data_IF_713645441536
#
_entry.id   IF_713645441536
#
_cell.length_a   1.000
_cell.length_b   1.000
_cell.length_c   1.000
_cell.angle_alpha   90.00
_cell.angle_beta   90.00
_cell.angle_gamma   90.00
#
_symmetry.space_group_name_H-M   'P 1'
#
loop_
_entity.id
_entity.type
_entity.pdbx_description
1 polymer ?
#
# COMPACT_ATOMS: atom_id res chain seq x y z
N UNK A 1 11.88 -18.55 24.75
CA UNK A 1 12.66 -18.35 23.47
C UNK A 1 14.16 -19.02 23.54
N UNK A 2 15.00 -19.32 24.35
CA UNK A 2 15.89 -19.95 24.37
C UNK A 2 16.58 -21.12 23.61
N UNK A 3 15.52 -22.00 23.43
CA UNK A 3 15.62 -22.56 22.60
C UNK A 3 14.92 -23.05 21.69
N UNK A 4 14.97 -22.03 20.50
CA UNK A 4 13.90 -22.01 19.09
C UNK A 4 14.87 -21.13 18.48
N UNK A 5 14.42 -21.52 17.04
CA UNK A 5 15.21 -20.62 16.22
C UNK A 5 15.01 -18.86 16.38
N UNK A 6 14.37 -18.24 16.98
CA UNK A 6 14.13 -16.77 17.86
C UNK A 6 15.27 -16.88 18.64
N UNK A 7 15.65 -17.42 19.02
CA UNK A 7 16.68 -16.95 20.28
C UNK A 7 17.77 -16.71 18.96
N UNK A 8 18.31 -17.14 18.11
CA UNK A 8 19.50 -16.80 17.33
C UNK A 8 18.75 -15.34 16.40
N UNK A 9 17.63 -14.67 16.02
CA UNK A 9 17.53 -13.65 15.76
C UNK A 9 17.80 -12.41 17.44
N UNK A 10 17.91 -13.24 18.14
CA UNK A 10 18.02 -11.96 19.40
C UNK A 10 19.17 -10.93 19.50
N UNK A 11 19.07 -9.26 19.68
CA UNK A 11 20.12 -8.71 19.91
C UNK A 11 21.03 -9.15 21.02
N UNK A 12 20.81 -9.92 22.14
CA UNK A 12 21.26 -10.12 23.39
C UNK A 12 21.07 -11.58 23.62
N UNK A 13 22.45 -12.27 24.10
CA UNK A 13 22.60 -13.61 23.87
C UNK A 13 21.24 -13.78 25.51
N UNK A 14 20.48 -14.60 25.74
CA UNK A 14 19.66 -14.85 26.49
C UNK A 14 19.97 -16.04 27.05
N UNK A 15 19.89 -16.36 28.49
CA UNK A 15 19.89 -17.90 29.39
C UNK A 15 19.02 -17.93 30.66
N UNK A 16 19.01 -19.39 30.65
CA UNK A 16 17.88 -19.92 31.53
C UNK A 16 18.00 -19.76 32.87
N UNK A 17 19.30 -19.86 33.36
CA UNK A 17 19.66 -19.93 34.77
C UNK A 17 19.71 -18.27 35.12
N UNK A 18 19.49 -17.25 34.37
CA UNK A 18 19.82 -15.64 34.68
C UNK A 18 18.05 -15.51 35.01
N UNK A 19 18.11 -15.20 36.44
CA UNK A 19 16.81 -14.35 37.11
C UNK A 19 16.99 -13.13 36.95
N UNK A 20 15.33 -12.44 37.24
CA UNK A 20 15.75 -10.97 37.42
C UNK A 20 16.30 -10.10 38.16
N UNK A 21 16.68 -9.19 37.97
CA UNK A 21 17.89 -8.44 38.95
C UNK A 21 16.66 -7.04 39.10
N UNK A 22 16.57 -7.32 40.74
CA UNK A 22 15.55 -6.42 41.29
C UNK A 22 16.20 -6.03 42.27
N UNK A 23 17.29 -5.87 43.31
CA UNK A 23 18.17 -5.69 43.92
C UNK A 23 17.98 -3.95 44.58
N UNK A 24 18.59 -3.19 43.44
CA UNK A 24 18.47 -2.24 43.40
C UNK A 24 18.29 -1.47 41.78
N UNK A 25 17.64 -0.59 42.50
CA UNK A 25 17.11 0.80 41.22
C UNK A 25 18.12 1.34 40.75
N UNK A 26 18.34 1.49 39.68
CA UNK A 26 18.81 1.90 38.37
C UNK A 26 18.47 3.17 37.19
N UNK A 27 19.55 4.20 37.20
CA UNK A 27 18.82 4.97 35.97
C UNK A 27 19.62 4.36 34.58
N UNK A 28 18.72 4.27 33.98
CA UNK A 28 19.02 3.84 32.59
C UNK A 28 20.20 4.77 31.79
N UNK A 29 21.06 4.62 31.40
CA UNK A 29 22.15 5.42 30.44
C UNK A 29 22.13 4.80 28.75
N UNK A 30 21.36 6.12 28.27
CA UNK A 30 21.47 6.18 26.57
C UNK A 30 22.72 6.41 25.88
N UNK A 31 23.13 5.21 25.35
CA UNK A 31 24.54 5.10 24.97
C UNK A 31 24.22 5.97 23.33
N UNK A 32 25.72 6.66 22.83
CA UNK A 32 25.49 7.16 22.10
C UNK A 32 25.38 7.03 20.74
N UNK A 33 24.63 5.38 20.29
CA UNK A 33 24.26 5.22 18.94
C UNK A 33 22.74 5.28 19.81
N UNK A 34 22.40 4.77 20.92
CA UNK A 34 21.09 5.14 21.02
C UNK A 34 20.63 7.25 21.08
N UNK A 35 21.81 8.06 21.52
CA UNK A 35 21.27 8.99 20.99
C UNK A 35 20.84 9.47 19.48
N UNK A 36 21.33 8.94 18.43
CA UNK A 36 20.98 8.80 17.00
C UNK A 36 20.14 7.98 16.60
N UNK A 37 20.10 6.87 17.72
CA UNK A 37 18.42 6.49 17.04
C UNK A 37 16.64 7.48 17.23
N UNK A 38 16.63 7.31 16.03
CA UNK A 38 14.95 7.95 15.66
C UNK A 38 14.07 7.18 17.20
N UNK A 39 14.17 6.24 17.34
CA UNK A 39 13.13 5.68 18.59
C UNK A 39 13.46 5.87 19.74
N UNK A 40 14.43 6.39 19.88
CA UNK A 40 14.94 7.10 21.30
C UNK A 40 14.81 8.61 21.08
N UNK A 41 14.46 9.14 19.64
CA UNK A 41 14.59 10.48 20.13
C UNK A 41 12.66 10.95 20.54
N UNK A 42 12.04 11.18 21.75
CA UNK A 42 11.15 11.22 22.07
C UNK A 42 11.38 13.08 22.42
N UNK A 43 9.47 13.98 22.06
CA UNK A 43 9.78 15.35 22.01
C UNK A 43 10.20 15.97 20.75
N UNK A 44 10.01 17.00 20.67
CA UNK A 44 10.45 18.08 19.33
C UNK A 44 11.44 18.58 19.43
N UNK A 45 12.04 18.92 18.34
CA UNK A 45 13.47 19.45 18.35
C UNK A 45 13.73 21.07 18.69
N UNK A 46 12.77 21.80 19.19
CA UNK A 46 12.26 23.25 19.31
C UNK A 46 12.14 22.84 21.04
N UNK A 47 12.16 22.20 21.35
CA UNK A 47 12.86 21.71 22.73
C UNK A 47 13.89 21.66 23.83
N UNK A 48 15.46 21.30 22.68
CA UNK A 48 16.22 21.56 23.08
C UNK A 48 17.15 20.37 23.70
N UNK A 49 15.95 18.93 24.02
CA UNK A 49 17.05 18.01 24.68
C UNK A 49 15.74 16.53 24.49
N UNK A 50 16.22 15.61 23.05
CA UNK A 50 15.22 14.47 23.63
C UNK A 50 16.01 13.06 24.67
N UNK A 51 16.31 13.72 25.73
CA UNK A 51 16.80 13.15 26.84
C UNK A 51 15.94 13.24 28.00
N UNK A 52 15.18 14.50 28.00
CA UNK A 52 14.18 14.76 29.22
C UNK A 52 13.17 13.89 29.21
N UNK A 53 12.38 13.21 28.19
CA UNK A 53 11.49 12.08 28.62
C UNK A 53 11.90 10.68 29.03
N UNK A 54 12.96 10.22 28.83
CA UNK A 54 13.53 9.19 29.42
C UNK A 54 13.75 9.57 30.68
N UNK A 55 14.07 10.30 31.67
CA UNK A 55 14.58 11.01 32.93
C UNK A 55 13.07 11.05 33.49
N UNK A 56 12.29 10.86 33.03
CA UNK A 56 10.92 10.87 33.62
C UNK A 56 10.98 9.18 34.38
N UNK A 57 11.07 8.35 33.13
CA UNK A 57 11.21 7.32 33.78
C UNK A 57 11.58 6.58 35.28
N UNK A 58 12.83 7.46 35.44
CA UNK A 58 13.23 7.90 36.89
C UNK A 58 13.91 5.89 37.46
N UNK A 59 14.23 5.97 38.30
CA UNK A 59 14.86 4.69 38.49
C UNK A 59 13.89 3.19 38.59
N UNK A 60 14.61 2.43 37.47
CA UNK A 60 13.86 1.27 37.59
C UNK A 60 14.36 0.17 38.15
N UNK A 61 13.22 -0.12 39.16
CA UNK A 61 13.48 -1.32 39.70
C UNK A 61 14.09 -2.78 39.62
N UNK A 62 13.93 -2.86 38.34
CA UNK A 62 14.42 -4.42 37.94
C UNK A 62 14.87 -4.47 36.04
N UNK A 63 15.75 -5.36 35.99
CA UNK A 63 15.96 -5.79 34.67
C UNK A 63 16.01 -7.07 34.47
N UNK A 64 15.50 -7.28 33.17
CA UNK A 64 16.70 -9.09 32.80
C UNK A 64 18.16 -8.80 32.25
N UNK A 65 18.61 -9.29 33.11
CA UNK A 65 20.22 -9.60 32.63
C UNK A 65 20.54 -10.79 31.65
N UNK A 66 21.09 -10.52 30.64
CA UNK A 66 21.96 -11.18 29.27
C UNK A 66 23.32 -11.63 29.81
N UNK A 67 23.55 -12.52 28.90
CA UNK A 67 24.94 -13.28 29.20
C UNK A 67 25.91 -12.43 28.31
N UNK A 68 24.98 -11.66 27.31
CA UNK A 68 25.93 -10.79 26.63
C UNK A 68 25.12 -9.97 25.14
N UNK A 69 25.90 -9.20 24.71
CA UNK A 69 25.05 -8.97 23.37
C UNK A 69 25.49 -9.46 22.13
N UNK A 70 24.53 -10.19 21.26
CA UNK A 70 24.94 -10.09 20.03
C UNK A 70 26.30 -9.24 19.16
N UNK A 71 26.96 -9.78 18.16
CA UNK A 71 28.12 -8.57 17.80
C UNK A 71 27.10 -7.97 16.55
N UNK A 72 26.25 -7.69 16.06
CA UNK A 72 25.64 -7.34 15.07
C UNK A 72 24.34 -6.39 16.21
N UNK A 73 24.40 -6.58 17.17
CA UNK A 73 23.36 -5.81 17.81
C UNK A 73 23.83 -4.49 18.20
N UNK A 74 22.91 -2.89 17.83
CA UNK A 74 22.66 -2.04 18.68
C UNK A 74 22.71 -1.77 19.96
N UNK A 75 23.14 -1.55 20.76
CA UNK A 75 22.81 -1.10 22.63
C UNK A 75 22.62 -0.17 22.48
N UNK A 76 21.22 0.39 22.43
CA UNK A 76 20.63 1.68 22.43
C UNK A 76 19.89 2.72 24.14
N UNK A 77 20.42 1.60 25.18
CA UNK A 77 20.04 1.89 26.34
C UNK A 77 20.83 0.73 27.50
N UNK A 78 21.32 1.12 28.11
CA UNK A 78 22.73 0.52 29.29
C UNK A 78 22.28 0.42 30.37
N UNK A 79 22.55 -0.64 31.54
CA UNK A 79 22.73 -0.55 32.88
C UNK A 79 24.20 0.52 33.12
N UNK A 80 23.99 1.31 34.12
CA UNK A 80 25.19 2.26 34.44
C UNK A 80 26.69 1.90 34.87
N UNK A 81 26.53 0.14 35.88
CA UNK A 81 26.92 0.00 36.71
C UNK A 81 27.52 -1.80 36.04
N UNK A 82 26.44 -1.93 35.87
CA UNK A 82 26.25 -3.73 35.80
C UNK A 82 26.29 -4.49 34.74
N UNK A 83 27.57 -5.29 34.47
CA UNK A 83 28.13 -6.00 33.48
C UNK A 83 27.48 -7.24 33.21
N UNK A 84 27.44 -7.44 31.78
CA UNK A 84 27.66 -9.09 31.22
C UNK A 84 28.56 -10.62 31.81
N UNK A 85 28.14 -11.72 31.49
CA UNK A 85 29.46 -12.65 31.95
C UNK A 85 30.44 -11.98 31.10
N UNK A 86 30.87 -11.40 30.21
CA UNK A 86 32.13 -11.76 30.09
C UNK A 86 32.88 -10.39 31.02
N UNK A 87 32.22 -10.17 32.06
CA UNK A 87 33.10 -8.38 32.92
C UNK A 87 33.35 -7.09 31.95
N UNK A 88 32.86 -7.13 31.01
CA UNK A 88 33.07 -5.91 30.34
C UNK A 88 32.19 -5.15 29.13
N UNK A 89 31.04 -5.69 29.17
CA UNK A 89 30.15 -4.86 28.38
C UNK A 89 28.89 -4.61 29.19
N UNK A 90 28.21 -3.58 29.51
CA UNK A 90 27.47 -3.27 30.28
C UNK A 90 25.68 -4.03 29.82
N UNK A 91 25.32 -4.32 30.46
CA UNK A 91 23.94 -4.96 30.62
C UNK A 91 23.25 -3.89 29.32
N UNK A 92 22.71 -4.78 28.15
CA UNK A 92 22.00 -4.33 27.61
C UNK A 92 20.37 -3.98 28.06
N UNK A 93 19.82 -2.71 27.95
CA UNK A 93 18.54 -2.57 28.49
C UNK A 93 17.36 -2.33 27.29
N UNK A 94 17.94 -1.40 26.08
CA UNK A 94 17.17 -1.61 24.99
C UNK A 94 18.34 -2.06 23.86
N UNK A 95 18.23 -3.00 22.89
CA UNK A 95 19.21 -3.17 21.80
C UNK A 95 17.98 -3.38 20.42
N UNK A 96 18.34 -3.01 19.22
CA UNK A 96 18.44 -3.62 18.12
C UNK A 96 19.13 -4.39 17.25
N UNK A 97 18.93 -5.51 16.58
CA UNK A 97 19.49 -5.83 15.43
C UNK A 97 18.93 -6.10 14.80
N UNK A 98 19.65 -6.46 13.23
CA UNK A 98 19.02 -6.93 11.81
C UNK A 98 18.67 -8.34 11.78
N UNK A 99 18.31 -8.90 11.29
CA UNK A 99 18.01 -10.69 10.95
C UNK A 99 17.36 -10.72 10.18
N UNK A 100 18.03 -11.15 8.97
CA UNK A 100 17.31 -11.52 7.32
C UNK A 100 17.01 -9.80 6.92
N UNK A 101 15.28 -10.21 6.30
CA UNK A 101 14.92 -9.09 6.02
C UNK A 101 14.35 -7.84 7.09
N UNK A 102 14.32 -8.52 8.57
CA UNK A 102 13.67 -7.83 9.19
C UNK A 102 14.60 -7.15 10.56
N UNK A 103 14.02 -6.48 11.42
CA UNK A 103 14.72 -5.64 12.88
C UNK A 103 13.77 -6.25 14.00
N UNK A 104 14.50 -6.81 14.88
CA UNK A 104 14.53 -6.67 16.01
C UNK A 104 14.72 -5.97 17.15
N UNK A 105 13.79 -6.07 17.43
CA UNK A 105 14.40 -4.82 19.25
C UNK A 105 13.88 -5.69 20.04
N UNK A 106 15.11 -5.63 21.41
CA UNK A 106 15.11 -5.86 22.46
C UNK A 106 14.84 -4.83 23.49
N UNK A 107 13.83 -5.14 24.66
CA UNK A 107 13.65 -4.02 25.97
C UNK A 107 13.56 -5.07 26.76
N UNK A 108 14.86 -4.76 27.60
CA UNK A 108 14.80 -6.05 28.90
C UNK A 108 14.15 -5.73 29.90
N UNK A 109 13.34 -4.83 30.10
CA UNK A 109 12.14 -4.20 31.26
C UNK A 109 10.74 -3.70 30.57
N UNK A 110 9.83 -3.74 31.74
CA UNK A 110 8.48 -3.39 31.24
C UNK A 110 8.09 -2.57 32.00
N UNK A 111 9.00 -1.32 32.44
CA UNK A 111 8.27 -0.25 33.29
C UNK A 111 8.28 1.24 31.99
N UNK A 112 8.15 1.10 31.13
CA UNK A 112 7.73 2.17 29.41
C UNK A 112 6.30 2.76 30.40
N UNK A 113 5.16 2.29 30.84
CA UNK A 113 4.36 2.55 31.28
C UNK A 113 4.43 3.97 32.22
N UNK A 114 5.65 3.95 33.03
CA UNK A 114 5.98 5.20 33.58
C UNK A 114 6.37 6.51 32.70
N UNK A 115 6.64 6.63 31.44
CA UNK A 115 6.31 7.57 30.81
C UNK A 115 5.16 8.25 30.61
N UNK A 116 4.02 7.76 30.67
CA UNK A 116 2.54 8.49 31.29
C UNK A 116 2.38 9.39 32.34
N UNK A 117 3.63 9.24 33.41
CA UNK A 117 3.04 10.06 34.95
C UNK A 117 3.29 11.47 34.65
N UNK A 118 4.06 12.31 34.27
CA UNK A 118 4.40 13.48 33.77
C UNK A 118 3.33 14.39 33.03
N UNK A 119 3.53 13.44 31.54
CA UNK A 119 3.08 14.22 30.63
C UNK A 119 1.91 13.52 29.55
N UNK A 120 1.30 12.34 30.01
CA UNK A 120 0.13 11.92 30.50
C UNK A 120 0.38 10.88 28.63
N UNK A 121 -0.44 10.79 27.86
CA UNK A 121 -0.16 9.72 26.49
C UNK A 121 1.05 10.16 25.75
N UNK A 122 1.70 11.26 25.91
CA UNK A 122 2.46 11.97 24.84
C UNK A 122 3.74 10.85 24.25
N UNK A 123 4.63 11.20 25.16
CA UNK A 123 6.23 10.00 24.79
C UNK A 123 5.78 8.46 24.68
N UNK A 124 4.58 8.22 25.61
CA UNK A 124 4.76 6.90 25.34
C UNK A 124 3.84 6.45 24.28
N UNK A 125 2.90 6.97 23.46
CA UNK A 125 2.34 7.04 22.10
C UNK A 125 3.40 7.11 21.45
N UNK A 126 4.65 8.31 21.35
CA UNK A 126 5.45 8.66 20.24
C UNK A 126 6.14 7.70 20.08
N UNK A 127 6.97 6.92 21.59
CA UNK A 127 7.76 5.30 21.11
C UNK A 127 7.17 4.39 20.64
N UNK A 128 5.92 3.80 20.92
CA UNK A 128 5.08 2.91 20.16
C UNK A 128 5.02 3.29 18.72
N UNK A 129 4.56 4.70 18.53
CA UNK A 129 4.43 4.72 17.26
C UNK A 129 5.57 4.76 16.15
N UNK A 130 6.68 5.24 16.94
CA UNK A 130 7.84 5.28 16.07
C UNK A 130 8.30 3.58 15.80
N UNK A 131 8.62 3.01 17.12
CA UNK A 131 8.50 1.25 16.44
C UNK A 131 7.77 0.84 15.94
N UNK A 132 6.26 1.04 15.62
CA UNK A 132 5.97 0.42 14.58
C UNK A 132 5.62 0.86 13.25
N UNK A 133 6.20 2.20 13.37
CA UNK A 133 6.38 2.75 12.03
C UNK A 133 7.72 2.34 11.45
N UNK A 134 8.67 1.83 12.30
CA UNK A 134 9.94 1.27 12.00
C UNK A 134 9.87 -0.19 11.53
N UNK A 135 9.53 -0.39 12.64
CA UNK A 135 9.29 -2.43 12.20
C UNK A 135 7.99 -2.20 10.98
N UNK A 136 7.12 -1.75 10.79
CA UNK A 136 6.09 -2.01 10.27
C UNK A 136 6.90 -1.36 8.02
N UNK A 137 7.42 -0.45 8.51
CA UNK A 137 8.38 -0.16 7.01
C UNK A 137 9.10 -1.13 6.63
N UNK A 138 9.65 -1.70 7.85
CA UNK A 138 10.60 -3.16 6.88
C UNK A 138 10.05 -4.27 6.56
N UNK A 139 8.68 -3.88 6.59
CA UNK A 139 7.92 -5.26 6.54
C UNK A 139 7.35 -4.55 4.86
N UNK A 140 6.76 -3.57 5.18
CA UNK A 140 6.21 -3.06 4.09
C UNK A 140 7.31 -2.84 2.81
N UNK A 141 8.71 -2.95 2.54
CA UNK A 141 9.51 -2.30 1.54
C UNK A 141 9.88 -3.18 1.08
N UNK A 142 9.84 -4.56 1.25
CA UNK A 142 10.77 -5.64 0.15
C UNK A 142 11.92 -5.76 0.26
N UNK A 143 12.53 -6.94 0.48
CA UNK A 143 13.96 -7.13 0.27
C UNK A 143 15.05 -6.14 0.17
N UNK A 144 15.26 -5.14 -0.69
CA UNK A 144 16.54 -4.60 -1.43
C UNK A 144 16.24 -3.39 -1.45
N UNK A 145 15.41 -2.37 -1.52
CA UNK A 145 15.43 -1.05 -1.59
C UNK A 145 15.78 0.03 -1.29
N UNK A 146 17.13 0.23 -1.12
CA UNK A 146 17.42 1.52 -0.83
C UNK A 146 17.05 2.82 -0.79
N UNK A 147 16.49 2.98 -1.85
CA UNK A 147 14.90 4.02 -2.34
C UNK A 147 13.70 3.94 -2.35
N UNK A 148 13.13 3.96 -1.17
CA UNK A 148 11.69 4.32 -1.13
C UNK A 148 10.70 5.12 -1.44
N UNK A 149 9.98 4.69 -3.04
CA UNK A 149 9.48 5.40 -3.48
C UNK A 149 7.87 5.39 -3.08
N UNK A 150 7.48 7.01 -3.01
CA UNK A 150 5.90 7.21 -2.45
C UNK A 150 5.76 8.09 -3.32
N UNK A 151 4.00 8.02 -3.25
CA UNK A 151 3.44 8.80 -3.99
C UNK A 151 2.41 10.09 -3.28
N UNK A 152 2.17 11.19 -3.09
CA UNK A 152 1.13 11.77 -2.64
C UNK A 152 -0.17 11.55 -2.53
N UNK A 153 -0.56 10.62 -3.96
CA UNK A 153 -2.20 10.22 -4.53
C UNK A 153 -2.02 8.76 -4.84
N UNK A 154 -2.98 7.66 -4.53
CA UNK A 154 -2.87 6.71 -5.18
C UNK A 154 -3.37 6.57 -6.73
N UNK A 155 -3.91 7.67 -6.69
CA UNK A 155 -4.89 7.85 -8.15
C UNK A 155 -4.73 9.53 -8.50
N UNK A 156 -4.58 10.08 -9.78
CA UNK A 156 -4.33 11.23 -10.27
C UNK A 156 -5.25 11.36 -11.66
N UNK A 157 -5.73 12.65 -11.99
CA UNK A 157 -6.74 13.16 -13.33
C UNK A 157 -5.98 13.24 -14.18
N UNK A 158 -5.63 13.18 -15.49
CA UNK A 158 -5.25 14.03 -16.56
C UNK A 158 -5.29 15.27 -16.17
N UNK A 159 -4.05 16.12 -16.30
CA UNK A 159 -3.09 17.50 -16.24
C UNK A 159 -3.37 17.75 -14.99
N UNK A 160 -3.55 16.62 -13.49
CA UNK A 160 -2.68 17.01 -12.77
C UNK A 160 -1.27 16.98 -12.80
N UNK A 161 -0.40 17.27 -11.60
CA UNK A 161 0.95 17.15 -10.63
C UNK A 161 0.85 16.50 -10.08
N UNK A 162 1.35 14.87 -10.42
CA UNK A 162 1.80 14.34 -9.18
C UNK A 162 3.27 14.72 -8.61
N UNK A 163 3.22 14.39 -7.32
CA UNK A 163 4.27 14.33 -6.54
C UNK A 163 5.22 13.27 -6.12
N UNK A 164 6.19 12.62 -6.74
CA UNK A 164 6.96 11.68 -6.50
C UNK A 164 7.93 12.04 -5.21
N UNK A 165 7.76 11.13 -3.84
CA UNK A 165 8.81 11.77 -2.99
C UNK A 165 9.99 9.91 -2.91
N UNK A 166 11.00 9.93 -2.75
CA UNK A 166 12.08 9.02 -2.22
C UNK A 166 12.83 9.33 -1.54
N UNK A 167 12.63 8.13 -0.54
CA UNK A 167 13.41 8.37 0.66
C UNK A 167 14.53 7.71 0.26
N UNK A 168 15.80 8.10 -0.06
CA UNK A 168 17.12 7.24 -0.11
C UNK A 168 18.11 7.57 1.26
N UNK A 169 18.35 5.96 1.41
CA UNK A 169 19.45 5.28 2.29
C UNK A 169 20.33 4.53 1.68
N UNK A 170 21.31 4.89 2.67
CA UNK A 170 23.11 4.19 2.45
C UNK A 170 22.85 2.33 3.10
N UNK A 171 24.41 1.97 2.49
CA UNK A 171 24.19 0.69 2.98
C UNK A 171 24.02 0.55 4.53
N UNK A 172 23.91 1.58 5.27
CA UNK A 172 24.18 1.60 6.64
C UNK A 172 22.85 1.53 7.01
N UNK A 173 21.84 2.07 6.42
CA UNK A 173 20.54 2.92 6.73
C UNK A 173 20.66 4.35 7.05
N UNK A 174 21.57 4.69 6.69
CA UNK A 174 21.42 6.44 7.25
C UNK A 174 21.43 6.83 5.59
N UNK A 175 20.19 8.36 6.06
CA UNK A 175 19.79 9.54 4.86
C UNK A 175 20.89 9.60 4.36
N UNK A 176 20.72 9.49 2.81
CA UNK A 176 21.62 10.49 1.79
C UNK A 176 21.78 11.31 1.55
N UNK A 177 22.52 12.08 1.77
CA UNK A 177 22.69 13.43 1.17
C UNK A 177 22.75 13.94 0.21
N UNK A 178 22.78 14.44 -0.55
CA UNK A 178 22.59 15.03 -2.32
C UNK A 178 24.26 15.20 -2.56
N UNK A 179 25.06 15.66 -0.96
CA UNK A 179 26.60 15.31 -1.32
C UNK A 179 27.32 13.96 -1.54
N UNK A 180 26.72 13.12 -1.25
CA UNK A 180 26.86 11.85 -1.26
C UNK A 180 26.71 10.60 -2.96
N UNK A 181 25.83 11.72 -3.99
CA UNK A 181 25.49 11.56 -4.87
C UNK A 181 26.28 11.71 -5.96
N UNK A 182 26.08 11.01 -7.43
CA UNK A 182 26.90 11.67 -8.30
C UNK A 182 26.37 13.12 -8.74
N UNK A 183 27.21 14.08 -9.64
CA UNK A 183 27.03 15.41 -9.77
C UNK A 183 25.37 15.44 -11.02
N UNK A 184 24.72 14.02 -11.28
CA UNK A 184 23.64 14.32 -11.59
C UNK A 184 22.62 14.16 -11.07
N UNK A 185 22.58 14.32 -9.89
CA UNK A 185 21.65 14.01 -8.94
C UNK A 185 20.60 12.66 -8.75
N UNK A 186 19.94 12.33 -8.15
CA UNK A 186 19.03 11.23 -8.24
C UNK A 186 18.44 11.54 -9.90
N UNK A 187 18.29 10.49 -10.39
CA UNK A 187 16.97 10.46 -11.64
C UNK A 187 15.84 9.31 -11.45
N UNK A 188 14.74 10.05 -11.80
CA UNK A 188 13.64 8.90 -12.38
C UNK A 188 13.22 8.77 -13.16
N UNK A 189 12.57 7.73 -13.96
CA UNK A 189 11.82 7.57 -15.45
C UNK A 189 10.43 7.48 -14.75
N UNK A 190 9.54 7.49 -15.86
CA UNK A 190 7.91 7.79 -16.00
C UNK A 190 7.80 7.51 -16.76
N UNK A 191 7.00 6.03 -17.08
CA UNK A 191 6.37 5.71 -18.12
C UNK A 191 4.75 4.83 -18.42
N UNK A 192 3.94 5.11 -19.25
CA UNK A 192 2.89 4.55 -18.94
C UNK A 192 3.32 2.49 -19.46
N UNK A 193 2.63 2.04 -18.71
CA UNK A 193 2.20 0.70 -18.07
C UNK A 193 3.68 0.04 -17.77
N UNK A 194 4.07 -1.62 -18.08
CA UNK A 194 5.22 -2.00 -17.47
C UNK A 194 6.94 -1.90 -18.00
N UNK A 195 6.87 -1.60 -19.77
CA UNK A 195 8.02 -1.55 -20.28
C UNK A 195 8.02 0.13 -19.98
N UNK A 196 9.85 0.29 -20.00
CA UNK A 196 10.09 1.27 -20.55
C UNK A 196 9.46 2.06 -22.14
N UNK A 197 8.55 3.16 -21.65
CA UNK A 197 8.18 3.26 -23.36
C UNK A 197 9.59 4.20 -24.07
N UNK A 198 9.15 4.28 -25.60
CA UNK A 198 10.49 4.86 -26.59
C UNK A 198 10.90 6.21 -26.01
N UNK A 199 10.45 6.98 -25.29
CA UNK A 199 10.77 7.97 -24.70
C UNK A 199 10.27 8.27 -23.71
N UNK A 200 11.12 7.80 -21.54
CA UNK A 200 10.46 7.31 -20.97
C UNK A 200 10.39 9.16 -20.30
N UNK A 201 9.75 9.75 -19.60
CA UNK A 201 9.95 10.91 -19.18
C UNK A 201 11.10 10.86 -18.23
N UNK A 202 12.48 12.07 -18.50
CA UNK A 202 13.32 11.80 -17.34
C UNK A 202 12.85 12.93 -16.41
N UNK A 203 13.39 12.13 -15.06
CA UNK A 203 13.16 13.16 -13.73
C UNK A 203 14.33 13.88 -13.06
N UNK A 204 14.64 14.84 -12.96
CA UNK A 204 15.52 15.14 -11.82
C UNK A 204 14.72 15.62 -10.45
N UNK A 205 15.15 14.66 -9.49
CA UNK A 205 14.69 14.67 -8.19
C UNK A 205 15.08 15.91 -7.40
N UNK A 206 14.76 16.81 -6.49
CA UNK A 206 15.42 17.90 -5.72
C UNK A 206 15.80 17.86 -4.47
N UNK A 207 16.64 17.38 -3.38
CA UNK A 207 16.67 16.92 -2.07
C UNK A 207 15.90 18.23 -1.48
N UNK A 208 14.67 17.81 -0.64
CA UNK A 208 14.07 18.67 -0.34
C UNK A 208 14.57 18.57 1.80
N UNK A 209 14.99 16.86 2.50
CA UNK A 209 15.51 17.05 3.69
C UNK A 209 16.65 16.10 2.92
N UNK A 210 17.58 15.97 3.93
CA UNK A 210 18.53 15.40 4.07
C UNK A 210 17.92 13.74 3.65
N UNK A 211 18.23 12.78 2.94
CA UNK A 211 17.49 11.66 2.91
C UNK A 211 16.06 11.51 1.97
N UNK A 212 15.32 12.54 1.80
CA UNK A 212 14.07 12.78 1.19
C UNK A 212 14.41 13.79 -0.45
N UNK A 213 14.15 13.46 -1.67
CA UNK A 213 13.94 13.88 -2.46
C UNK A 213 12.80 13.73 -3.21
N UNK A 214 11.83 14.62 -3.63
CA UNK A 214 10.69 15.19 -4.43
C UNK A 214 11.14 15.58 -5.91
N UNK A 215 9.95 15.45 -6.64
CA UNK A 215 9.89 16.04 -7.92
C UNK A 215 8.28 16.25 -8.38
N UNK A 216 7.69 17.37 -8.63
CA UNK A 216 6.20 17.61 -9.26
C UNK A 216 6.17 17.90 -10.77
N UNK A 217 5.57 16.50 -11.42
CA UNK A 217 6.05 16.22 -12.99
C UNK A 217 4.39 16.22 -13.51
N UNK A 218 3.72 16.61 -14.56
CA UNK A 218 2.23 16.53 -15.26
C UNK A 218 1.77 15.41 -15.44
N UNK A 219 0.73 15.35 -15.45
CA UNK A 219 0.38 13.64 -16.49
C UNK A 219 -0.71 14.12 -17.40
N UNK A 220 -0.31 13.72 -18.62
CA UNK A 220 -1.13 13.96 -19.34
C UNK A 220 -1.83 13.02 -20.22
N UNK A 221 -1.86 11.24 -19.98
CA UNK A 221 -2.60 10.55 -20.96
C UNK A 221 -3.15 9.88 -19.49
N UNK A 222 -4.22 8.80 -19.48
CA UNK A 222 -5.12 8.36 -18.47
C UNK A 222 -4.56 6.71 -19.21
N UNK A 223 -4.12 6.07 -18.02
CA UNK A 223 -3.71 4.68 -17.66
C UNK A 223 -2.96 4.72 -16.54
N UNK A 224 -2.33 3.41 -16.34
CA UNK A 224 -1.32 2.79 -15.25
C UNK A 224 0.47 3.35 -15.58
N UNK A 225 0.65 4.02 -14.31
CA UNK A 225 1.97 4.58 -14.67
C UNK A 225 2.66 3.90 -14.03
N UNK A 226 4.50 3.64 -14.11
CA UNK A 226 5.33 2.93 -13.38
C UNK A 226 5.67 4.27 -13.50
N UNK A 227 6.86 4.56 -12.09
CA UNK A 227 7.45 5.44 -12.07
C UNK A 227 9.02 4.72 -11.59
N UNK A 228 10.43 4.52 -11.76
CA UNK A 228 11.14 3.74 -11.81
C UNK A 228 12.45 4.46 -11.21
N UNK A 229 13.21 4.26 -10.44
CA UNK A 229 14.41 4.93 -9.82
C UNK A 229 15.50 4.27 -9.65
N UNK A 230 16.64 4.59 -10.43
CA UNK A 230 17.47 3.09 -10.72
C UNK A 230 18.61 4.52 -9.78
N UNK A 231 19.77 2.69 -8.59
CA UNK A 231 20.71 3.54 -7.75
C UNK A 231 21.72 3.71 -8.88
N UNK A 232 22.49 5.24 -8.47
CA UNK A 232 23.74 5.06 -8.98
C UNK A 232 24.86 4.58 -8.33
N UNK A 233 24.95 3.55 -7.66
CA UNK A 233 25.89 2.83 -7.27
C UNK A 233 25.59 1.66 -7.33
N UNK A 234 24.64 0.82 -7.44
CA UNK A 234 24.25 -0.46 -7.46
C UNK A 234 23.52 -0.73 -8.97
N UNK A 235 22.85 0.17 -9.62
CA UNK A 235 22.47 0.14 -10.68
C UNK A 235 20.74 -0.82 -10.23
N UNK A 236 20.37 -0.71 -9.25
CA UNK A 236 19.26 -1.46 -9.09
C UNK A 236 17.85 -0.38 -8.84
N UNK A 237 17.24 -0.96 -9.59
CA UNK A 237 15.69 -0.31 -9.89
C UNK A 237 15.18 -0.26 -8.87
N UNK A 238 14.20 0.38 -8.81
CA UNK A 238 13.22 0.89 -7.40
C UNK A 238 11.92 1.20 -8.65
N UNK A 239 10.56 0.61 -7.86
CA UNK A 239 9.87 0.47 -8.86
C UNK A 239 8.20 0.95 -8.20
N UNK A 240 7.42 2.27 -8.67
CA UNK A 240 6.26 2.28 -7.76
C UNK A 240 5.15 2.34 -8.95
N UNK A 241 3.69 1.97 -8.58
CA UNK A 241 2.84 1.70 -9.87
C UNK A 241 1.33 2.53 -9.10
N UNK A 242 0.93 3.67 -10.03
CA UNK A 242 0.07 4.58 -9.70
C UNK A 242 -1.11 5.05 -10.83
N UNK A 243 -2.19 5.36 -10.75
CA UNK A 243 -3.08 5.32 -11.67
C UNK A 243 -3.60 6.65 -11.92
N UNK A 244 -3.46 6.96 -13.69
CA UNK A 244 -4.38 8.19 -13.95
C UNK A 244 -5.71 8.06 -14.79
N UNK A 245 -6.66 8.09 -14.10
CA UNK A 245 -8.03 8.37 -14.67
C UNK A 245 -7.91 9.90 -15.98
N UNK A 246 -9.11 9.55 -16.40
CA UNK A 246 -9.35 10.20 -17.33
C UNK A 246 -10.56 11.26 -16.72
N UNK A 247 -10.39 12.49 -16.69
CA UNK A 247 -11.29 13.33 -15.67
C UNK A 247 -12.87 13.11 -16.96
N UNK A 248 -13.67 12.52 -16.26
CA UNK A 248 -14.83 12.82 -17.37
C UNK A 248 -15.64 13.74 -17.39
N UNK A 249 -15.83 14.17 -18.39
CA UNK A 249 -16.21 15.87 -18.15
C UNK A 249 -16.77 16.31 -17.57
N UNK A 250 -17.89 15.47 -17.17
CA UNK A 250 -19.05 15.59 -15.75
C UNK A 250 -18.33 15.80 -14.68
N UNK A 251 -17.12 15.13 -14.16
CA UNK A 251 -16.64 15.75 -13.16
C UNK A 251 -15.75 16.81 -13.17
N UNK A 252 -15.22 17.26 -14.26
CA UNK A 252 -14.46 18.34 -14.23
C UNK A 252 -15.47 20.07 -14.33
N UNK A 253 -16.82 19.57 -14.51
CA UNK A 253 -17.97 20.45 -14.53
C UNK A 253 -19.30 19.80 -13.96
N UNK A 254 -19.37 20.07 -12.50
CA UNK A 254 -20.99 18.99 -12.00
C UNK A 254 -22.15 19.88 -12.32
N UNK A 255 -21.79 21.25 -13.01
CA UNK A 255 -22.63 22.23 -13.09
C UNK A 255 -23.90 21.36 -14.48
N UNK A 256 -25.17 21.26 -14.28
CA UNK A 256 -26.06 20.94 -15.76
C UNK A 256 -25.94 21.95 -16.60
N UNK A 257 -25.41 21.75 -18.07
CA UNK A 257 -25.19 22.96 -19.02
C UNK A 257 -26.67 22.55 -19.86
N UNK A 258 -27.46 23.61 -19.35
CA UNK A 258 -28.72 23.49 -20.05
C UNK A 258 -28.57 23.95 -21.26
N UNK A 259 -27.99 24.64 -21.91
CA UNK A 259 -27.67 25.32 -22.67
C UNK A 259 -27.20 24.64 -24.20
N UNK A 260 -26.15 22.93 -23.75
CA UNK A 260 -26.18 22.13 -24.24
C UNK A 260 -26.64 21.03 -24.72
N UNK A 261 -27.75 20.96 -23.36
CA UNK A 261 -28.74 19.92 -22.69
C UNK A 261 -29.99 20.16 -24.12
N UNK A 262 -30.27 21.40 -24.22
CA UNK A 262 -31.53 22.21 -25.40
C UNK A 262 -31.23 21.65 -26.76
N UNK A 263 -29.68 22.27 -27.31
CA UNK A 263 -29.01 22.44 -28.40
C UNK A 263 -29.46 21.02 -28.59
N UNK A 264 -28.78 20.01 -27.49
CA UNK A 264 -28.67 18.54 -27.95
C UNK A 264 -30.17 18.21 -28.30
N UNK A 265 -30.94 18.17 -27.33
CA UNK A 265 -32.51 18.00 -27.50
C UNK A 265 -32.92 18.22 -29.06
N UNK A 266 -32.79 19.73 -29.19
CA UNK A 266 -33.13 20.09 -30.89
C UNK A 266 -32.62 19.24 -31.66
N UNK A 267 -31.34 19.12 -31.57
CA UNK A 267 -30.10 18.14 -32.40
C UNK A 267 -30.69 16.76 -33.07
N UNK A 268 -31.24 16.41 -31.67
CA UNK A 268 -32.28 14.74 -32.24
C UNK A 268 -33.52 14.62 -31.92
N UNK A 269 -34.45 16.02 -32.31
CA UNK A 269 -35.60 15.86 -32.70
C UNK A 269 -36.03 15.99 -31.16
N UNK A 270 -35.61 15.45 -30.29
CA UNK A 270 -36.10 14.94 -28.61
C UNK A 270 -36.30 16.76 -27.79
N UNK A 271 -36.71 16.61 -26.59
CA UNK A 271 -37.55 17.50 -25.55
C UNK A 271 -36.10 17.24 -24.13
N UNK A 272 -35.94 18.52 -23.85
CA UNK A 272 -35.25 18.19 -22.25
C UNK A 272 -36.35 19.28 -20.98
N UNK A 273 -36.82 18.29 -20.55
CA UNK A 273 -37.19 18.33 -18.88
C UNK A 273 -36.19 19.22 -18.12
N UNK A 274 -37.30 19.49 -16.82
CA UNK A 274 -36.69 20.19 -15.84
C UNK A 274 -37.57 19.17 -14.50
N UNK A 275 -36.86 18.88 -13.70
CA UNK A 275 -37.74 18.61 -12.24
C UNK A 275 -39.05 18.88 -11.68
N UNK A 276 -39.59 20.11 -12.26
CA UNK A 276 -41.17 19.95 -12.36
C UNK A 276 -41.86 19.81 -13.32
N UNK A 277 -41.64 19.45 -14.41
CA UNK A 277 -41.86 18.93 -15.92
C UNK A 277 -41.87 17.49 -16.03
N UNK A 278 -40.80 16.92 -15.71
CA UNK A 278 -40.46 15.45 -15.67
C UNK A 278 -41.94 14.86 -15.58
N UNK A 279 -42.84 15.11 -15.14
CA UNK A 279 -44.01 14.43 -15.16
C UNK A 279 -44.71 14.17 -16.93
N UNK A 280 -44.37 15.49 -17.97
CA UNK A 280 -44.43 15.35 -18.72
C UNK A 280 -43.84 14.31 -19.78
N UNK A 281 -42.83 14.15 -19.38
CA UNK A 281 -41.57 12.64 -20.22
C UNK A 281 -42.69 11.99 -20.39
N UNK A 282 -43.14 11.07 -19.76
CA UNK A 282 -44.11 10.18 -19.87
C UNK A 282 -45.11 9.78 -20.97
N UNK A 283 -45.87 10.97 -21.16
CA UNK A 283 -46.77 11.78 -22.36
C UNK A 283 -46.24 12.29 -23.44
N UNK A 284 -44.94 12.00 -23.76
CA UNK A 284 -44.54 13.04 -24.63
C UNK A 284 -43.39 11.73 -25.02
N UNK A 285 -43.37 10.76 -24.62
CA UNK A 285 -42.27 9.31 -25.12
C UNK A 285 -43.63 8.70 -26.59
N UNK A 286 -42.89 8.85 -27.59
CA UNK A 286 -43.83 8.31 -28.18
C UNK A 286 -43.36 6.76 -28.77
N UNK A 287 -43.79 5.40 -27.97
CA UNK A 287 -43.07 4.54 -28.62
C UNK A 287 -43.78 3.87 -29.72
N UNK A 288 -42.65 3.54 -30.33
CA UNK A 288 -43.19 3.20 -31.24
C UNK A 288 -43.16 1.68 -31.08
N UNK A 289 -44.11 0.85 -31.31
CA UNK A 289 -44.63 -0.50 -31.24
C UNK A 289 -43.24 -1.68 -31.89
N UNK A 290 -42.16 -1.92 -31.16
CA UNK A 290 -41.27 -3.13 -32.01
C UNK A 290 -42.10 -4.27 -32.20
N UNK A 291 -42.22 -4.23 -33.78
CA UNK A 291 -43.45 -5.64 -33.80
C UNK A 291 -42.23 -6.58 -33.91
N UNK A 292 -42.07 -7.84 -32.86
CA UNK A 292 -41.43 -8.69 -33.37
C UNK A 292 -41.91 -10.12 -34.50
N UNK A 293 -41.52 -9.84 -35.59
CA UNK A 293 -41.60 -11.29 -36.03
C UNK A 293 -41.98 -12.59 -35.78
N UNK A 294 -42.26 -13.15 -34.95
CA UNK A 294 -42.17 -14.51 -34.25
C UNK A 294 -42.30 -15.38 -35.85
N UNK A 295 -41.38 -16.15 -36.09
CA UNK A 295 -41.75 -17.13 -37.26
C UNK A 295 -41.57 -18.30 -36.77
N UNK A 296 -42.77 -18.71 -36.76
CA UNK A 296 -42.90 -20.28 -36.24
C UNK A 296 -43.09 -20.88 -37.32
N UNK A 297 -42.40 -21.93 -37.35
CA UNK A 297 -42.54 -22.79 -38.42
C UNK A 297 -43.38 -24.42 -37.96
N UNK A 298 -44.63 -24.38 -38.76
CA UNK A 298 -45.05 -25.61 -38.96
C UNK A 298 -44.94 -26.43 -39.73
N UNK A 299 -44.45 -27.97 -39.02
CA UNK A 299 -44.15 -28.70 -40.06
C UNK A 299 -45.26 -29.58 -40.77
N UNK A 300 -45.11 -29.59 -42.09
CA UNK A 300 -46.37 -29.61 -43.04
C UNK A 300 -47.03 -31.22 -42.92
N UNK A 301 -45.95 -31.96 -42.98
CA UNK A 301 -46.20 -33.03 -42.00
C UNK A 301 -47.21 -33.56 -40.92
N UNK A 302 -47.51 -32.30 -40.11
CA UNK A 302 -48.45 -31.96 -38.77
C UNK A 302 -49.31 -31.59 -38.92
N UNK A 303 -49.71 -31.37 -40.61
CA UNK A 303 -51.16 -30.66 -40.98
C UNK A 303 -52.49 -32.17 -40.68
N UNK A 304 -53.65 -31.93 -40.30
CA UNK A 304 -54.73 -32.62 -40.72
C UNK A 304 -54.77 -33.43 -42.05
N UNK A 305 -54.00 -32.44 -42.91
CA UNK A 305 -54.32 -32.47 -44.18
C UNK A 305 -53.78 -34.18 -44.86
N UNK A 306 -52.02 -33.93 -44.73
CA UNK A 306 -51.55 -35.54 -44.53
C UNK A 306 -52.00 -36.37 -43.89
N UNK A 307 -52.64 -36.38 -43.08
CA UNK A 307 -53.07 -37.34 -41.92
C UNK A 307 -54.43 -38.13 -42.89
N UNK A 308 -55.25 -37.28 -43.54
CA UNK A 308 -56.09 -37.43 -44.17
C UNK A 308 -55.65 -38.46 -45.74
N UNK A 309 -55.06 -37.67 -46.31
CA UNK A 309 -54.30 -38.38 -47.39
C UNK A 309 -53.54 -40.02 -46.74
N UNK A 310 -52.76 -40.04 -46.11
CA UNK A 310 -52.71 -40.89 -45.61
C UNK A 310 -53.20 -42.16 -46.00
N UNK A 311 -54.73 -41.66 -44.65
CA UNK A 311 -55.75 -42.74 -44.57
C UNK A 311 -56.27 -42.82 -45.45
N UNK A 312 -56.56 -41.90 -46.30
CA UNK A 312 -57.20 -42.28 -47.86
C UNK A 312 -56.41 -43.09 -48.65
N UNK A 313 -55.05 -43.17 -48.82
CA UNK A 313 -54.50 -44.45 -49.27
C UNK A 313 -54.26 -45.77 -48.87
N UNK A 314 -54.45 -46.06 -47.76
CA UNK A 314 -54.64 -47.13 -46.78
C UNK A 314 -55.88 -47.37 -47.23
N UNK A 315 -57.20 -46.79 -46.73
CA UNK A 315 -58.54 -47.49 -47.34
C UNK A 315 -58.29 -47.78 -48.86
N UNK A 316 -58.04 -47.07 -49.58
CA UNK A 316 -58.11 -47.40 -51.15
C UNK A 316 -56.81 -48.51 -51.14
N UNK A 317 -55.93 -48.92 -50.51
CA UNK A 317 -55.26 -50.05 -50.44
C UNK A 317 -56.48 -51.47 -50.29
N UNK A 318 -56.87 -51.27 -49.12
CA UNK A 318 -57.76 -52.18 -48.08
C UNK A 318 -59.11 -52.68 -48.95
N UNK A 319 -59.54 -51.57 -49.62
CA UNK A 319 -60.75 -51.87 -50.85
C UNK A 319 -60.11 -52.69 -51.84
N UNK A 320 -58.60 -52.10 -52.48
CA UNK A 320 -58.39 -52.87 -53.91
C UNK A 320 -57.74 -54.01 -53.24
N UNK A 321 -57.35 -54.79 -52.31
CA UNK A 321 -57.75 -55.97 -51.76
C UNK A 321 -58.43 -56.75 -51.83
N UNK A 322 -59.43 -55.65 -51.44
CA UNK A 322 -60.74 -56.89 -50.76
C UNK A 322 -61.45 -56.73 -52.15
N UNK A 323 -61.11 -56.20 -53.14
CA UNK A 323 -61.80 -56.30 -54.77
C UNK A 323 -61.35 -57.45 -55.01
N UNK A 324 -59.63 -57.92 -55.24
CA UNK A 324 -59.01 -58.98 -55.77
C UNK A 324 -59.37 -59.74 -55.50
N UNK A 325 -59.77 -60.16 -54.29
CA UNK A 325 -60.05 -61.44 -53.44
C UNK A 325 -58.68 -61.72 -52.78
N UNK A 326 -57.67 -60.63 -52.45
CA UNK A 326 -56.52 -61.32 -51.71
C UNK A 326 -56.78 -60.90 -50.10
N UNK A 327 -58.13 -61.82 -49.69
CA UNK A 327 -57.99 -61.39 -47.95
C UNK A 327 -58.80 -62.41 -47.61
#
# INVERSE_FOLDING_TARGET
LINTEIADMLPVKLDRSLSIRASNPFRMEITPLGKQADIMQLGDEISGSAIQPWENLGELPWYQPVLGVHSQANVLAQHPTDVCADGKTPQPLIATRRYGNGEVIYIGFNELWRLRRIYGERYYRQFWSQIISRLALSHALGSQKRFVLSMDQPEYQVDDRALLTVEAYDENFDPLSIDDLPAEGLQAQVFLGNEAAVQPMQLTLSESRPGRFEVRFPVYEAGRYTARVTDPINGTPSEIRFDVVGASAEQRNPARNLALQKAMATSTGGQSYELPTAGQLVDDIQLEPVTEEISRSFPIWGTPLWFIVVVTMLMAEWIARKRANLA
#
